data_IF_070395044950
#
_entry.id   IF_070395044950
#
_cell.length_a   1.000
_cell.length_b   1.000
_cell.length_c   1.000
_cell.angle_alpha   90.00
_cell.angle_beta   90.00
_cell.angle_gamma   90.00
#
_symmetry.space_group_name_H-M   'P 1'
#
loop_
_entity.id
_entity.type
_entity.pdbx_description
1 polymer ?
#
# COMPACT_ATOMS: atom_id res chain seq x y z
N UNK A 1 8.41 -5.41 13.41
CA UNK A 1 7.64 -5.74 12.22
C UNK A 1 7.42 -4.65 11.69
N UNK A 2 7.13 -4.54 9.73
CA UNK A 2 6.75 -3.76 8.81
C UNK A 2 5.63 -4.15 8.24
N UNK A 3 4.95 -2.69 8.17
CA UNK A 3 3.45 -3.32 7.42
C UNK A 3 4.30 -4.37 5.85
N UNK A 4 4.82 -4.70 5.77
CA UNK A 4 5.14 -5.68 4.30
C UNK A 4 5.48 -6.84 5.31
N UNK A 5 5.80 -7.16 6.44
CA UNK A 5 6.39 -8.33 7.36
C UNK A 5 4.90 -8.66 7.72
N UNK A 6 4.25 -7.89 7.86
CA UNK A 6 2.66 -8.12 9.17
C UNK A 6 1.85 -8.93 7.77
N UNK A 7 2.09 -8.10 6.77
CA UNK A 7 1.10 -8.56 5.15
C UNK A 7 1.40 -9.76 4.75
N UNK A 8 2.87 -10.11 4.21
CA UNK A 8 3.30 -11.09 4.18
C UNK A 8 3.05 -12.29 5.20
N UNK A 9 3.62 -12.17 6.40
CA UNK A 9 2.87 -13.11 7.34
C UNK A 9 1.78 -13.25 7.71
N UNK A 10 0.68 -12.34 7.53
CA UNK A 10 -0.68 -12.69 7.78
C UNK A 10 -1.53 -13.39 6.67
N UNK A 11 -0.84 -13.27 5.25
CA UNK A 11 -1.51 -13.80 3.91
C UNK A 11 -0.94 -14.97 3.15
N UNK A 12 0.18 -15.30 3.56
CA UNK A 12 1.70 -16.43 3.77
C UNK A 12 1.97 -15.79 2.56
N UNK A 13 2.12 -14.64 2.01
CA UNK A 13 2.64 -13.80 0.96
C UNK A 13 4.34 -13.95 1.02
N UNK A 14 5.17 -14.35 -0.58
CA UNK A 14 6.43 -14.38 -0.51
C UNK A 14 6.95 -12.65 -0.08
N UNK A 15 7.40 -12.30 0.40
CA UNK A 15 7.97 -11.10 0.20
C UNK A 15 8.22 -10.07 -1.23
N UNK A 16 8.83 -10.69 -1.76
CA UNK A 16 8.85 -10.42 -2.97
C UNK A 16 8.06 -10.59 -4.09
N UNK A 17 6.66 -11.14 -3.48
CA UNK A 17 5.12 -10.71 -4.24
C UNK A 17 4.73 -10.06 -3.40
N UNK A 18 4.92 -9.11 -2.36
CA UNK A 18 4.37 -8.33 -1.52
C UNK A 18 3.92 -7.00 -2.24
N UNK A 19 4.30 -6.28 -3.33
CA UNK A 19 4.72 -5.24 -4.07
C UNK A 19 2.93 -5.21 -5.44
N UNK A 20 3.76 -6.66 -5.74
CA UNK A 20 2.86 -7.15 -7.03
C UNK A 20 0.89 -7.40 -6.29
N UNK A 21 1.11 -8.39 -5.09
CA UNK A 21 -0.07 -8.17 -4.55
C UNK A 21 -1.11 -7.24 -3.83
N UNK A 22 -0.25 -6.23 -3.14
CA UNK A 22 -0.78 -5.15 -2.77
C UNK A 22 -1.57 -4.47 -4.15
N UNK A 23 -0.41 -4.00 -5.00
CA UNK A 23 -0.90 -2.67 -5.85
C UNK A 23 -2.39 -4.18 -6.98
N UNK A 24 -2.57 -5.11 -6.91
CA UNK A 24 -3.54 -5.96 -7.60
C UNK A 24 -4.68 -5.56 -6.61
N UNK A 25 -4.24 -5.69 -5.41
CA UNK A 25 -5.50 -5.12 -4.04
C UNK A 25 -5.99 -3.98 -4.27
N UNK A 26 -5.22 -2.84 -4.69
CA UNK A 26 -5.77 -1.63 -4.55
C UNK A 26 -5.65 -0.77 -5.86
N UNK A 27 -5.64 -1.49 -7.10
CA UNK A 27 -6.06 -1.37 -8.25
C UNK A 27 -7.21 -0.92 -8.25
N UNK A 28 -7.49 0.51 -9.33
CA UNK A 28 -8.57 0.70 -9.56
C UNK A 28 -9.67 0.04 -10.73
N UNK A 29 -10.97 -0.29 -10.65
CA UNK A 29 -11.75 -1.49 -10.89
C UNK A 29 -11.52 -1.00 -12.82
N UNK A 30 -11.32 -0.10 -12.94
CA UNK A 30 -11.19 0.52 -14.63
C UNK A 30 -10.05 -0.13 -14.76
N UNK A 31 -8.70 -0.14 -14.29
CA UNK A 31 -7.33 -0.30 -14.55
C UNK A 31 -7.00 -1.83 -14.17
N UNK A 32 -8.13 -2.59 -13.79
CA UNK A 32 -7.92 -3.80 -13.64
C UNK A 32 -8.66 -4.70 -15.04
N UNK A 33 -9.17 -3.99 -15.59
CA UNK A 33 -9.53 -4.40 -17.08
C UNK A 33 -8.88 -3.84 -17.92
N UNK A 34 -7.71 -3.13 -17.85
CA UNK A 34 -6.90 -2.60 -18.86
C UNK A 34 -6.06 -3.05 -18.08
N UNK A 35 -5.61 -3.99 -17.39
CA UNK A 35 -4.61 -4.91 -17.35
C UNK A 35 -3.00 -5.55 -18.04
N UNK A 36 -4.18 -6.18 -19.18
CA UNK A 36 -3.36 -6.96 -20.05
C UNK A 36 -2.52 -6.21 -20.66
N UNK A 37 -3.44 -4.75 -21.36
CA UNK A 37 -3.16 -4.12 -22.21
C UNK A 37 -1.51 -2.87 -21.57
N UNK A 38 -1.96 -2.81 -20.15
CA UNK A 38 -1.40 -1.89 -19.59
C UNK A 38 0.16 -2.94 -18.99
N UNK A 39 0.31 -4.33 -18.98
CA UNK A 39 1.39 -4.64 -18.56
C UNK A 39 2.59 -4.62 -19.83
N UNK A 40 2.32 -4.69 -20.66
CA UNK A 40 3.34 -4.38 -21.56
C UNK A 40 4.09 -2.76 -21.17
N UNK A 41 3.90 -2.24 -20.42
CA UNK A 41 4.40 -1.11 -20.25
C UNK A 41 4.63 -1.50 -18.30
N UNK A 42 6.79 -1.54 -18.41
CA UNK A 42 6.74 -1.82 -17.19
C UNK A 42 7.17 -0.22 -16.56
N UNK A 43 7.00 0.41 -16.76
CA UNK A 43 7.43 1.86 -16.25
C UNK A 43 5.79 2.47 -15.73
N UNK A 44 4.69 1.61 -16.53
CA UNK A 44 3.66 2.42 -16.13
C UNK A 44 3.23 2.29 -15.14
N UNK A 45 3.44 1.08 -14.13
CA UNK A 45 3.09 0.83 -12.47
C UNK A 45 4.23 1.06 -12.03
N UNK A 46 5.73 2.03 -12.18
CA UNK A 46 6.77 2.13 -11.26
C UNK A 46 6.03 2.88 -10.05
N UNK A 47 6.32 4.06 -10.45
CA UNK A 47 5.10 4.78 -9.18
C UNK A 47 4.63 4.56 -8.30
N UNK A 48 3.66 3.48 -8.14
CA UNK A 48 2.69 2.53 -7.96
C UNK A 48 3.46 2.03 -7.33
N UNK A 49 4.41 1.02 -7.70
CA UNK A 49 5.21 0.32 -6.82
C UNK A 49 6.11 0.65 -5.49
N UNK A 50 6.99 2.11 -6.05
CA UNK A 50 7.82 2.51 -5.45
C UNK A 50 6.74 3.64 -4.03
N UNK A 51 5.51 3.62 -4.29
CA UNK A 51 4.59 4.11 -3.25
C UNK A 51 4.38 2.58 -2.07
N UNK A 52 4.42 1.43 -2.99
CA UNK A 52 3.79 0.64 -1.90
C UNK A 52 4.79 -0.12 -1.22
N UNK A 53 6.29 0.10 -1.73
CA UNK A 53 7.55 -0.35 -1.37
C UNK A 53 7.71 0.95 -0.12
N UNK A 54 7.20 2.24 -0.42
CA UNK A 54 7.49 2.80 0.94
C UNK A 54 5.96 2.78 2.01
N UNK A 55 5.63 2.63 1.84
CA UNK A 55 4.48 2.05 2.95
C UNK A 55 4.41 1.03 3.39
N UNK A 56 5.46 -0.08 2.58
CA UNK A 56 5.93 -1.50 3.73
C UNK A 56 6.53 -1.38 4.43
N UNK A 57 7.50 -0.06 4.39
CA UNK A 57 8.11 0.13 5.46
C UNK A 57 7.87 0.88 7.24
N UNK A 58 6.64 1.33 6.67
CA UNK A 58 5.64 1.83 8.19
C UNK A 58 5.93 0.34 8.88
N UNK A 59 5.62 1.24 10.46
CA UNK A 59 5.54 0.03 11.45
C UNK A 59 4.65 0.63 12.40
N UNK A 60 3.94 1.55 11.93
CA UNK A 60 2.49 1.99 12.79
C UNK A 60 1.45 2.50 11.94
N UNK A 61 0.26 2.53 12.17
CA UNK A 61 -1.28 2.56 11.31
C UNK A 61 -0.54 4.26 11.63
N UNK A 62 -0.45 5.03 12.81
CA UNK A 62 -0.84 6.25 12.66
C UNK A 62 0.39 7.14 11.81
N UNK A 63 1.62 6.30 11.63
CA UNK A 63 2.61 6.99 10.70
C UNK A 63 1.81 7.18 8.98
N UNK A 64 0.91 6.27 8.95
CA UNK A 64 0.48 6.15 7.54
C UNK A 64 -0.86 7.14 7.42
N UNK A 65 -1.48 7.33 8.87
CA UNK A 65 -2.64 8.37 8.89
C UNK A 65 -2.49 10.16 8.84
N UNK A 66 -1.02 10.65 9.61
CA UNK A 66 -0.53 11.42 9.59
C UNK A 66 0.12 12.06 8.04
N UNK A 67 0.39 10.78 7.39
CA UNK A 67 1.28 10.68 5.87
C UNK A 67 -0.44 11.19 4.87
N UNK A 68 -1.22 11.05 4.98
CA UNK A 68 -2.57 10.61 4.20
C UNK A 68 -3.12 12.10 4.57
N UNK A 69 -2.81 12.43 5.73
CA UNK A 69 -3.83 13.90 6.08
C UNK A 69 -2.80 14.68 5.73
N UNK A 70 -1.59 15.31 5.65
CA UNK A 70 -0.72 15.80 4.81
C UNK A 70 -0.13 16.12 3.75
N UNK A 71 -1.01 14.85 3.14
CA UNK A 71 -1.43 15.06 1.22
C UNK A 71 -2.67 16.03 1.31
N UNK A 72 -3.53 15.74 2.03
CA UNK A 72 -4.88 16.55 1.87
C UNK A 72 -5.42 17.79 2.11
N UNK A 73 -3.85 18.71 3.14
CA UNK A 73 -3.91 19.96 3.51
C UNK A 73 -2.47 20.73 2.48
N UNK A 74 -1.20 19.50 2.34
CA UNK A 74 -0.36 20.70 1.40
C UNK A 74 0.44 19.68 0.56
N UNK A 75 0.24 19.75 -0.92
CA UNK A 75 0.85 19.16 -1.95
C UNK A 75 2.02 19.51 -1.94
N UNK A 76 3.13 20.45 -1.63
CA UNK A 76 4.24 20.22 -1.31
C UNK A 76 5.36 19.76 -0.02
N UNK A 77 4.66 19.32 1.04
CA UNK A 77 5.42 18.66 2.06
C UNK A 77 5.38 17.37 1.83
N UNK A 78 7.06 17.38 2.10
CA UNK A 78 8.11 16.22 1.73
C UNK A 78 8.09 14.76 1.98
N UNK A 79 6.57 14.56 2.11
CA UNK A 79 6.42 13.02 2.37
C UNK A 79 6.33 11.92 1.12
N UNK A 80 6.29 10.64 1.26
CA UNK A 80 6.80 9.42 0.06
C UNK A 80 5.92 9.30 -1.02
N UNK A 81 4.54 10.52 -0.84
CA UNK A 81 3.18 10.17 -1.72
C UNK A 81 3.12 11.95 -2.67
N UNK A 82 4.74 12.80 -2.58
CA UNK A 82 4.43 13.82 -3.79
C UNK A 82 4.74 13.16 -5.40
N UNK A 83 4.19 12.14 -5.06
CA UNK A 83 4.24 11.78 -6.28
C UNK A 83 2.70 11.35 -6.83
N UNK A 84 1.71 11.45 -6.35
CA UNK A 84 0.39 11.06 -6.40
C UNK A 84 -0.51 11.32 -7.78
N UNK A 85 -0.04 12.52 -8.42
CA UNK A 85 -1.04 12.54 -9.81
C UNK A 85 -0.97 11.35 -10.36
N UNK A 86 -0.29 10.52 -10.68
CA UNK A 86 -0.22 9.89 -11.68
C UNK A 86 -0.65 8.05 -11.27
N UNK A 87 -1.39 8.13 -10.15
CA UNK A 87 -1.24 6.77 -9.39
C UNK A 87 -2.81 6.15 -10.19
N UNK A 88 -2.15 4.72 -9.77
CA UNK A 88 -3.98 4.40 -10.60
C UNK A 88 -3.87 3.62 -9.70
N UNK A 89 -3.85 3.42 -8.67
CA UNK A 89 -4.61 2.67 -7.42
C UNK A 89 -5.16 3.75 -6.65
N UNK A 90 -6.26 2.81 -6.08
CA UNK A 90 -7.27 3.58 -5.19
C UNK A 90 -6.54 3.93 -4.07
N UNK A 91 -6.11 5.08 -2.90
CA UNK A 91 -5.94 5.23 -2.29
C UNK A 91 -6.46 4.81 -0.43
N UNK A 92 -7.61 4.78 -0.87
CA UNK A 92 -9.14 4.22 0.51
C UNK A 92 -8.69 2.57 0.17
N UNK A 93 -8.49 2.04 -0.73
CA UNK A 93 -8.47 0.54 -0.47
C UNK A 93 -6.76 0.42 -0.09
N UNK A 94 -5.78 1.24 -0.44
CA UNK A 94 -4.16 0.92 0.12
C UNK A 94 -5.04 1.30 1.81
N UNK A 95 -5.32 2.20 2.14
CA UNK A 95 -5.71 2.36 3.18
C UNK A 95 -6.21 1.58 4.21
N UNK A 96 -7.27 0.98 3.52
CA UNK A 96 -8.32 -0.75 4.39
C UNK A 96 -7.15 -1.23 4.30
N UNK A 97 -6.14 -1.66 3.48
CA UNK A 97 -5.55 -3.23 3.53
C UNK A 97 -4.70 -2.71 4.89
N UNK A 98 -3.86 -1.49 4.63
CA UNK A 98 -2.96 -1.62 5.53
C UNK A 98 -3.68 -1.62 7.31
N UNK A 99 -5.10 -0.70 7.63
CA UNK A 99 -5.78 -0.87 8.78
C UNK A 99 -5.56 -2.08 9.18
N UNK A 100 -6.64 -2.93 8.10
CA UNK A 100 -6.97 -4.36 8.57
C UNK A 100 -5.56 -4.95 8.96
N UNK A 101 -4.46 -5.19 8.34
CA UNK A 101 -3.31 -5.66 8.30
C UNK A 101 -2.87 -5.29 9.56
N UNK A 102 -2.95 -3.78 10.58
CA UNK A 102 -2.66 -3.58 12.05
C UNK A 102 -3.61 -3.87 12.82
N UNK A 103 -4.74 -4.05 12.50
CA UNK A 103 -5.95 -4.47 13.46
C UNK A 103 -5.72 -5.67 13.62
N UNK A 104 -5.41 -6.47 12.82
CA UNK A 104 -4.96 -8.41 12.61
C UNK A 104 -4.14 -8.52 13.86
N UNK A 105 -3.10 -8.22 13.11
CA UNK A 105 -1.80 -8.07 14.20
C UNK A 105 -1.86 -7.93 15.79
N UNK A 106 -3.08 -6.91 15.99
CA UNK A 106 -3.13 -6.21 17.20
C UNK A 106 -3.95 -7.33 17.76
N UNK A 107 -4.37 -7.89 17.25
CA UNK A 107 -5.71 -9.14 17.54
C UNK A 107 -4.84 -10.57 17.71
N UNK A 108 -3.90 -10.94 16.95
CA UNK A 108 -3.41 -11.94 16.95
C UNK A 108 -2.18 -12.01 18.44
N UNK A 109 -1.82 -10.66 18.84
CA UNK A 109 -1.25 -10.25 20.37
C UNK A 109 -1.76 -10.23 21.32
N UNK A 110 -3.49 -10.62 21.28
CA UNK A 110 -4.22 -10.59 22.34
C UNK A 110 -4.53 -12.04 22.95
N UNK A 111 -4.77 -12.48 21.78
CA UNK A 111 -4.88 -13.95 22.29
C UNK A 111 -3.64 -15.06 22.49
N UNK A 112 -2.85 -14.35 22.56
CA UNK A 112 -1.46 -14.82 22.87
C UNK A 112 -1.14 -14.51 24.57
N UNK A 113 -2.02 -14.17 24.76
CA UNK A 113 -1.63 -13.29 26.35
C UNK A 113 -2.63 -13.92 27.17
#
# INVERSE_FOLDING_TARGET
MTFAEKFCRQRNVHPADFEQVVLRLTLRPAARFLRPLLGLNRDYFASDRELIRDVGRIKRVEDFAAEAEDFSYNPYNRGFLHRTLRLRISRRRLRDVVRQTFALDRAAKQDDR
#
